data_IF_514632445855
#
_entry.id   IF_514632445855
#
_cell.length_a   1.000
_cell.length_b   1.000
_cell.length_c   1.000
_cell.angle_alpha   90.00
_cell.angle_beta   90.00
_cell.angle_gamma   90.00
#
_symmetry.space_group_name_H-M   'P 1'
#
loop_
_entity.id
_entity.type
_entity.pdbx_description
1 polymer ?
#
# COMPACT_ATOMS: atom_id res chain seq x y z
N UNK A 1 -24.09 9.25 46.84
CA UNK A 1 -22.89 10.38 45.66
C UNK A 1 -22.23 9.33 44.52
N UNK A 2 -22.47 8.47 44.35
CA UNK A 2 -21.45 7.80 43.52
C UNK A 2 -21.98 7.27 42.03
N UNK A 3 -23.61 7.85 42.15
CA UNK A 3 -24.32 6.67 40.37
C UNK A 3 -24.18 8.16 39.58
N UNK A 4 -23.66 9.58 40.02
CA UNK A 4 -23.60 10.50 39.06
C UNK A 4 -22.32 10.35 37.98
N UNK A 5 -21.65 10.05 38.85
CA UNK A 5 -20.09 10.04 38.54
C UNK A 5 -19.77 9.00 37.33
N UNK A 6 -20.47 8.13 37.33
CA UNK A 6 -19.76 6.43 36.58
C UNK A 6 -20.97 6.52 35.05
N UNK A 7 -21.97 7.74 35.13
CA UNK A 7 -22.64 7.77 34.03
C UNK A 7 -21.95 8.87 33.48
N UNK A 8 -21.64 9.79 33.80
CA UNK A 8 -20.02 10.91 33.07
C UNK A 8 -19.06 10.34 32.58
N UNK A 9 -18.67 9.57 32.91
CA UNK A 9 -17.11 9.35 32.68
C UNK A 9 -17.68 7.84 31.49
N UNK A 10 -18.92 7.34 31.72
CA UNK A 10 -19.31 6.73 30.52
C UNK A 10 -19.69 7.14 29.18
N UNK A 11 -20.12 8.35 29.38
CA UNK A 11 -21.00 8.84 28.00
C UNK A 11 -19.33 9.73 27.70
N UNK A 12 -18.56 10.40 28.32
CA UNK A 12 -17.19 11.03 27.62
C UNK A 12 -16.33 9.37 27.34
N UNK A 13 -16.07 8.15 27.89
CA UNK A 13 -15.82 6.96 27.09
C UNK A 13 -16.37 6.87 25.81
N UNK A 14 -17.38 6.91 25.71
CA UNK A 14 -18.40 6.63 24.50
C UNK A 14 -18.19 7.49 23.30
N UNK A 15 -17.88 8.86 24.07
CA UNK A 15 -17.53 9.79 23.17
C UNK A 15 -16.19 9.98 22.14
N UNK A 16 -15.14 9.56 23.15
CA UNK A 16 -13.74 9.32 23.16
C UNK A 16 -13.75 8.50 21.68
N UNK A 17 -14.71 6.80 21.93
CA UNK A 17 -14.82 6.42 21.04
C UNK A 17 -15.48 6.65 20.02
N UNK A 18 -16.18 7.09 19.34
CA UNK A 18 -17.00 7.53 17.94
C UNK A 18 -16.11 8.77 17.08
N UNK A 19 -14.47 9.76 18.30
CA UNK A 19 -13.84 10.21 17.44
C UNK A 19 -12.84 9.94 16.60
N UNK A 20 -12.40 8.48 17.49
CA UNK A 20 -11.37 7.20 16.58
C UNK A 20 -11.87 6.70 15.12
N UNK A 21 -13.28 6.70 14.50
CA UNK A 21 -13.92 6.32 13.53
C UNK A 21 -14.56 7.16 12.10
N UNK A 22 -13.34 8.69 12.09
CA UNK A 22 -13.50 9.18 11.03
C UNK A 22 -12.64 9.76 10.29
N UNK A 23 -11.33 8.84 10.18
CA UNK A 23 -9.80 9.11 9.70
C UNK A 23 -9.38 8.14 9.06
N UNK A 24 -10.20 7.42 8.30
CA UNK A 24 -9.96 6.40 7.41
C UNK A 24 -10.59 6.27 5.38
N UNK A 25 -10.66 7.93 5.22
CA UNK A 25 -10.72 7.90 3.76
C UNK A 25 -9.39 9.18 3.21
N UNK A 26 -8.19 8.48 3.42
CA UNK A 26 -7.30 9.08 2.30
C UNK A 26 -7.68 8.55 1.27
N UNK A 27 -7.98 8.98 0.19
CA UNK A 27 -8.32 9.41 -1.18
C UNK A 27 -7.13 9.67 -1.86
N UNK A 28 -6.26 9.27 -2.37
CA UNK A 28 -5.30 9.25 -3.39
C UNK A 28 -5.82 10.75 -4.17
N UNK A 29 -5.42 11.58 -3.37
CA UNK A 29 -5.92 12.72 -3.85
C UNK A 29 -4.36 13.21 -5.16
N UNK A 30 -4.66 13.89 -6.43
CA UNK A 30 -3.78 14.13 -6.74
C UNK A 30 -2.49 15.41 -6.20
N UNK A 31 -1.90 15.55 -5.77
CA UNK A 31 -0.88 16.54 -5.63
C UNK A 31 0.16 16.33 -6.29
N UNK A 32 0.91 16.85 -7.10
CA UNK A 32 1.91 17.32 -7.58
C UNK A 32 3.10 18.09 -6.89
N UNK A 33 4.00 17.58 -6.24
CA UNK A 33 5.13 17.99 -5.72
C UNK A 33 5.77 17.79 -5.94
N UNK A 34 6.71 17.96 -6.70
CA UNK A 34 8.73 16.89 -6.72
C UNK A 34 8.88 18.00 -6.48
N UNK A 35 9.96 17.81 -4.98
CA UNK A 35 11.20 17.47 -4.44
C UNK A 35 11.87 17.11 -4.87
N UNK A 36 13.28 17.14 -5.29
CA UNK A 36 14.61 16.28 -4.74
C UNK A 36 14.46 15.68 -3.54
N UNK A 37 14.92 14.38 -3.42
CA UNK A 37 15.04 13.82 -2.89
C UNK A 37 16.51 13.81 -2.06
N UNK A 38 16.79 13.85 -0.53
CA UNK A 38 18.16 13.22 -0.15
C UNK A 38 17.81 12.11 0.33
N UNK A 39 18.83 10.80 -0.22
CA UNK A 39 18.86 9.75 -0.35
C UNK A 39 18.90 8.97 1.40
N UNK A 40 19.06 9.52 2.23
CA UNK A 40 19.19 9.05 3.37
C UNK A 40 17.66 9.62 4.39
N UNK A 41 16.64 9.65 3.95
CA UNK A 41 15.40 9.83 4.78
C UNK A 41 14.37 8.19 4.33
N UNK A 42 13.76 8.17 5.35
CA UNK A 42 12.63 7.27 4.71
C UNK A 42 11.36 7.94 4.38
N UNK A 43 10.71 7.26 3.31
CA UNK A 43 9.68 8.12 2.46
C UNK A 43 8.25 7.00 3.08
N UNK A 44 7.38 7.44 2.51
CA UNK A 44 6.43 7.32 2.80
C UNK A 44 5.53 6.97 1.71
N UNK A 45 4.71 5.24 1.09
CA UNK A 45 4.45 5.21 0.28
C UNK A 45 3.21 3.92 0.61
N UNK A 46 2.34 3.94 -0.34
CA UNK A 46 1.01 3.59 -0.01
C UNK A 46 0.82 2.50 -1.25
N UNK A 47 0.68 1.07 -1.09
CA UNK A 47 0.37 -0.13 -1.68
C UNK A 47 -0.78 -0.88 -1.86
N UNK A 48 -1.37 -0.34 -2.96
CA UNK A 48 -2.74 -1.17 -2.75
C UNK A 48 -2.80 -3.19 -3.32
N UNK A 49 -3.29 -4.08 -2.86
CA UNK A 49 -3.45 -5.16 -3.49
C UNK A 49 -4.24 -5.65 -3.87
N UNK A 50 -4.71 -6.30 -4.87
CA UNK A 50 -5.75 -6.49 -5.61
C UNK A 50 -5.55 -7.63 -5.80
N UNK A 51 -6.49 -8.93 -5.21
CA UNK A 51 -6.02 -10.41 -5.83
C UNK A 51 -7.27 -10.94 -6.41
N UNK A 52 -7.16 -12.28 -6.98
CA UNK A 52 -7.60 -12.97 -7.41
C UNK A 52 -9.15 -12.86 -7.75
N UNK A 53 -9.91 -12.39 -6.27
CA UNK A 53 -10.79 -12.47 -5.74
C UNK A 53 -11.83 -10.84 -5.97
N UNK A 54 -10.86 -9.71 -6.54
CA UNK A 54 -11.11 -8.72 -6.37
C UNK A 54 -10.90 -7.93 -4.78
N UNK A 55 -10.56 -8.65 -3.74
CA UNK A 55 -10.20 -8.46 -1.99
C UNK A 55 -9.28 -7.43 -2.62
N UNK A 56 -9.33 -6.11 -1.20
CA UNK A 56 -8.05 -4.74 -1.30
C UNK A 56 -7.11 -5.09 -0.30
N UNK A 57 -6.10 -4.78 -0.27
CA UNK A 57 -5.27 -5.47 1.12
C UNK A 57 -4.55 -3.38 0.56
N UNK A 58 -4.86 -3.05 1.67
CA UNK A 58 -3.72 -1.63 1.60
C UNK A 58 -3.00 -1.43 2.65
N UNK A 59 -1.69 -1.87 2.01
CA UNK A 59 -0.34 -1.08 2.94
C UNK A 59 0.28 0.47 3.13
N UNK A 60 0.84 0.57 4.46
CA UNK A 60 1.33 1.78 4.24
C UNK A 60 2.92 1.59 3.78
N UNK A 61 3.89 1.75 3.64
CA UNK A 61 5.13 1.53 3.68
C UNK A 61 6.19 2.82 3.95
N UNK A 62 7.10 2.70 5.20
CA UNK A 62 8.05 3.55 5.45
C UNK A 62 9.12 2.95 5.18
N UNK A 63 10.28 2.99 3.86
CA UNK A 63 10.89 2.84 3.62
C UNK A 63 12.03 3.56 2.68
N UNK A 64 13.68 3.26 3.23
CA UNK A 64 14.51 4.08 2.50
C UNK A 64 15.35 3.37 1.13
N UNK A 65 14.16 2.09 0.78
CA UNK A 65 14.85 1.69 -0.66
C UNK A 65 14.35 2.62 -1.69
N UNK A 66 14.97 2.32 -2.55
CA UNK A 66 14.75 3.07 -4.02
C UNK A 66 13.89 2.76 -5.17
N UNK A 67 13.67 1.18 -5.30
CA UNK A 67 12.64 0.72 -6.04
C UNK A 67 11.18 0.02 -4.95
N UNK A 68 10.13 0.25 -6.06
CA UNK A 68 9.16 -0.47 -5.47
C UNK A 68 9.38 -2.00 -4.74
N UNK A 69 9.94 -3.09 -5.65
CA UNK A 69 10.27 -4.10 -5.64
C UNK A 69 11.06 -4.16 -4.52
N UNK A 70 12.26 -3.65 -4.16
CA UNK A 70 12.84 -3.47 -2.77
C UNK A 70 12.16 -3.25 -1.78
N UNK A 71 11.30 -2.69 -1.95
CA UNK A 71 10.68 -1.95 -0.25
C UNK A 71 9.57 -3.17 -0.69
N UNK A 72 8.83 -3.98 -1.69
CA UNK A 72 7.81 -4.75 -0.95
C UNK A 72 8.88 -6.59 -0.99
N UNK A 73 10.12 -7.02 -1.47
CA UNK A 73 10.90 -7.93 -0.68
C UNK A 73 10.69 -7.36 0.66
N UNK A 74 11.18 -6.11 1.29
CA UNK A 74 11.61 -6.02 2.78
C UNK A 74 10.72 -6.07 3.32
N UNK A 75 9.65 -6.44 2.93
CA UNK A 75 8.27 -6.34 3.69
C UNK A 75 7.60 -8.02 3.33
N UNK A 76 8.51 -8.58 3.26
CA UNK A 76 7.91 -10.05 2.80
C UNK A 76 6.83 -9.83 1.73
N UNK A 77 6.10 -9.44 0.84
CA UNK A 77 4.89 -9.02 0.01
C UNK A 77 5.61 -9.72 -1.12
N UNK A 78 6.95 -9.42 -1.64
CA UNK A 78 7.23 -9.94 -3.13
C UNK A 78 8.52 -10.83 -2.64
N UNK A 79 9.09 -11.80 -3.30
CA UNK A 79 10.01 -12.81 -3.05
C UNK A 79 10.69 -11.98 -4.20
N UNK A 80 12.47 -12.39 -3.82
CA UNK A 80 13.42 -11.75 -4.79
C UNK A 80 13.75 -12.14 -6.16
N UNK A 81 13.88 -11.42 -7.12
CA UNK A 81 13.23 -12.56 -8.79
C UNK A 81 14.51 -11.75 -9.15
N UNK A 82 15.65 -12.66 -9.42
CA UNK A 82 16.70 -12.12 -10.37
C UNK A 82 16.44 -11.60 -11.19
N UNK A 83 15.30 -12.42 -12.14
CA UNK A 83 14.75 -11.75 -13.30
C UNK A 83 14.25 -10.41 -13.56
N UNK A 84 13.68 -10.24 -12.51
CA UNK A 84 12.96 -8.52 -12.49
C UNK A 84 11.01 -9.21 -12.53
N UNK A 85 11.01 -10.63 -12.92
CA UNK A 85 9.88 -10.92 -12.72
C UNK A 85 8.85 -11.52 -11.68
N UNK A 86 7.74 -10.72 -11.27
CA UNK A 86 7.65 -11.12 -9.81
C UNK A 86 6.21 -11.61 -10.12
N UNK A 87 5.83 -13.10 -9.80
CA UNK A 87 4.96 -13.83 -9.86
C UNK A 87 3.74 -14.28 -9.25
N UNK A 88 4.28 -14.07 -8.10
CA UNK A 88 3.83 -14.16 -6.30
C UNK A 88 3.90 -13.13 -5.95
N UNK A 89 2.51 -12.40 -5.76
CA UNK A 89 2.29 -11.42 -4.63
C UNK A 89 1.38 -11.95 -3.17
N UNK A 90 1.97 -11.00 -1.92
CA UNK A 90 1.40 -11.66 -1.10
C UNK A 90 0.73 -13.25 -0.90
N UNK A 91 1.60 -14.29 -1.62
CA UNK A 91 1.35 -15.49 -1.16
C UNK A 91 0.77 -16.00 -2.42
N UNK A 92 0.25 -15.19 -4.15
CA UNK A 92 -0.83 -15.59 -4.80
C UNK A 92 0.05 -15.46 -5.74
N UNK A 93 0.24 -16.65 -6.47
CA UNK A 93 0.67 -17.10 -7.71
C UNK A 93 -0.15 -16.79 -8.90
N UNK A 94 0.27 -15.57 -10.20
CA UNK A 94 -0.17 -15.41 -11.50
C UNK A 94 0.29 -16.10 -12.09
N UNK A 95 -0.32 -16.90 -12.70
CA UNK A 95 0.92 -17.72 -14.44
C UNK A 95 0.07 -16.95 -15.30
N UNK A 96 0.64 -16.67 -16.37
CA UNK A 96 0.30 -16.25 -16.90
C UNK A 96 0.37 -17.45 -18.89
N UNK A 97 1.55 -18.91 -18.03
CA UNK A 97 1.33 -20.21 -19.08
C UNK A 97 0.30 -20.64 -19.42
N UNK A 98 -0.57 -20.82 -18.05
CA UNK A 98 -1.45 -21.74 -17.50
C UNK A 98 -2.71 -21.32 -17.39
N UNK A 99 -3.00 -20.09 -16.78
CA UNK A 99 -4.20 -19.23 -17.29
C UNK A 99 -4.49 -17.67 -17.50
N UNK A 100 -3.03 -17.40 -17.97
CA UNK A 100 -3.53 -16.19 -19.03
C UNK A 100 -2.64 -14.93 -17.64
N UNK A 101 -2.99 -15.42 -16.63
CA UNK A 101 -2.72 -14.20 -15.11
C UNK A 101 -1.58 -13.59 -15.22
N UNK A 102 -1.56 -12.41 -14.72
CA UNK A 102 -0.33 -11.32 -14.32
C UNK A 102 -0.68 -10.49 -13.26
N UNK A 103 0.25 -10.00 -13.23
CA UNK A 103 -0.12 -8.73 -12.17
C UNK A 103 0.80 -7.73 -12.58
N UNK A 104 -0.45 -6.85 -12.65
CA UNK A 104 -0.94 -5.35 -13.02
C UNK A 104 -0.35 -4.30 -12.30
N UNK A 105 0.80 -3.33 -12.66
CA UNK A 105 1.05 -2.25 -11.81
C UNK A 105 0.69 -0.61 -12.07
N UNK A 106 0.32 -0.42 -11.12
CA UNK A 106 -0.36 1.49 -11.60
C UNK A 106 0.75 1.73 -10.49
N UNK A 107 0.80 3.16 -10.89
CA UNK A 107 1.22 4.27 -10.27
C UNK A 107 0.20 5.78 -10.25
N UNK A 108 -0.46 6.23 -9.15
CA UNK A 108 -1.33 7.05 -9.04
C UNK A 108 -2.55 6.85 -10.41
N UNK A 109 -2.72 5.68 -10.60
CA UNK A 109 -4.08 5.01 -11.32
C UNK A 109 -3.49 5.14 -13.02
N UNK A 110 -2.30 5.29 -13.28
CA UNK A 110 -1.89 4.82 -14.64
C UNK A 110 -1.18 3.87 -14.62
N UNK A 111 -1.05 2.83 -15.54
CA UNK A 111 0.11 1.84 -16.17
C UNK A 111 1.09 1.81 -15.87
N UNK A 112 1.98 1.06 -15.40
CA UNK A 112 3.55 1.19 -15.69
C UNK A 112 3.98 0.75 -16.40
N UNK A 113 4.98 1.12 -17.53
CA UNK A 113 5.42 0.40 -18.40
C UNK A 113 6.88 -0.37 -18.01
N UNK A 114 7.40 0.22 -16.63
CA UNK A 114 8.51 -0.42 -15.90
C UNK A 114 8.12 -1.40 -14.98
N UNK A 115 9.29 -2.59 -15.20
CA UNK A 115 9.17 -3.33 -13.65
C UNK A 115 8.84 -2.84 -12.61
N UNK A 116 8.44 -3.72 -11.60
CA UNK A 116 8.75 -3.11 -9.98
C UNK A 116 9.93 -2.67 -10.03
N UNK A 117 11.12 -3.76 -10.30
CA UNK A 117 12.95 -3.60 -10.02
C UNK A 117 13.57 -2.05 -10.67
N UNK A 118 12.58 -2.07 -11.56
CA UNK A 118 12.76 -0.48 -11.88
C UNK A 118 12.32 0.80 -11.61
N UNK A 119 10.65 0.52 -10.78
CA UNK A 119 10.41 1.41 -10.57
C UNK A 119 10.68 2.04 -9.23
N UNK A 120 10.63 3.37 -9.61
CA UNK A 120 11.61 4.40 -8.33
C UNK A 120 10.52 4.66 -7.75
N UNK A 121 10.90 4.63 -6.51
CA UNK A 121 9.76 5.41 -5.50
C UNK A 121 10.25 6.92 -4.86
N UNK A 122 8.96 7.70 -4.68
CA UNK A 122 9.07 9.14 -3.99
C UNK A 122 7.90 9.00 -3.02
N UNK A 123 8.37 10.03 -2.17
CA UNK A 123 7.45 10.53 -0.82
C UNK A 123 6.32 10.68 -1.23
N UNK A 124 5.23 10.03 -0.59
CA UNK A 124 3.50 10.17 -1.10
C UNK A 124 3.03 9.58 -2.00
N UNK A 125 4.26 8.37 -2.95
CA UNK A 125 3.53 7.64 -4.50
C UNK A 125 2.15 6.35 -3.73
N UNK A 126 1.46 6.79 -4.39
CA UNK A 126 0.76 5.70 -4.28
C UNK A 126 0.53 4.42 -5.58
N UNK A 127 0.53 3.37 -5.22
CA UNK A 127 0.80 1.93 -6.23
C UNK A 127 -0.96 1.33 -6.29
N UNK A 128 -0.67 0.58 -6.67
CA UNK A 128 -1.85 -0.13 -6.56
C UNK A 128 -0.73 -1.62 -7.63
N UNK A 129 -1.33 -2.75 -7.38
CA UNK A 129 -0.73 -4.02 -7.99
C UNK A 129 -2.19 -5.21 -7.88
N UNK A 130 -2.50 -5.01 -9.05
CA UNK A 130 -3.64 -5.91 -9.46
C UNK A 130 -3.58 -7.57 -10.22
N UNK A 131 -3.81 -8.62 -9.61
CA UNK A 131 -4.37 -9.52 -10.15
C UNK A 131 -5.15 -9.73 -11.66
N UNK A 132 -4.49 -9.53 -12.55
CA UNK A 132 -5.30 -9.75 -13.65
C UNK A 132 -5.17 -11.12 -14.59
N UNK A 133 -6.29 -11.47 -15.20
CA UNK A 133 -6.68 -12.13 -16.23
C UNK A 133 -7.44 -11.97 -17.20
#
# INVERSE_FOLDING_TARGET
MTQKTSKLISLILTLLLLAALVLGLSACGKDTSSKPSDADKAISVTVEIVDDKGEKTTLSLETEKTTLAEALVEEGIIENAADGFYTTVNGITADYSKDGAWWCVTKGGTMTTEGMNTLKLSDGDCFEITYTK
#
